data_IF_888851337357
#
_entry.id   IF_888851337357
#
_cell.length_a   1.000
_cell.length_b   1.000
_cell.length_c   1.000
_cell.angle_alpha   90.00
_cell.angle_beta   90.00
_cell.angle_gamma   90.00
#
_symmetry.space_group_name_H-M   'P 1'
#
loop_
_entity.id
_entity.type
_entity.pdbx_description
1 polymer ?
#
# COMPACT_ATOMS: atom_id res chain seq x y z
N UNK A 1 3.09 6.44 -3.91
CA UNK A 1 3.94 6.64 -5.20
C UNK A 1 3.55 5.24 -6.59
N UNK A 2 3.17 4.38 -6.15
CA UNK A 2 2.36 3.22 -6.53
C UNK A 2 0.55 3.07 -6.63
N UNK A 3 -0.18 3.65 -7.85
CA UNK A 3 -1.65 3.65 -7.76
C UNK A 3 -2.00 2.15 -7.88
N UNK A 4 -1.17 1.28 -8.24
CA UNK A 4 -1.65 -0.21 -9.10
C UNK A 4 -0.52 -1.33 -8.39
N UNK A 5 -0.63 -2.07 -8.30
CA UNK A 5 0.24 -3.65 -8.00
C UNK A 5 -0.19 -4.94 -8.48
N UNK A 6 0.53 -5.65 -9.27
CA UNK A 6 -0.16 -6.55 -9.76
C UNK A 6 1.02 -8.12 -9.89
N UNK A 7 0.43 -8.98 -9.14
CA UNK A 7 1.40 -10.11 -9.03
C UNK A 7 1.14 -11.06 -9.77
N UNK A 8 2.06 -12.26 -10.47
CA UNK A 8 1.88 -13.90 -10.69
C UNK A 8 2.90 -13.95 -10.31
N UNK A 9 2.47 -15.37 -10.73
CA UNK A 9 3.42 -16.72 -9.98
C UNK A 9 3.01 -17.34 -11.43
N UNK A 10 4.44 -17.85 -11.53
CA UNK A 10 4.31 -19.06 -13.26
C UNK A 10 3.10 -18.36 -14.14
N UNK A 11 3.08 -17.04 -14.90
CA UNK A 11 2.22 -16.36 -14.97
C UNK A 11 0.74 -16.23 -14.65
N UNK A 12 0.55 -17.16 -13.83
CA UNK A 12 -0.84 -16.82 -12.76
C UNK A 12 -1.00 -15.63 -12.63
N UNK A 13 -1.94 -14.98 -12.69
CA UNK A 13 -2.00 -13.88 -11.62
C UNK A 13 -2.89 -14.33 -10.40
N UNK A 14 -2.13 -13.81 -9.26
CA UNK A 14 -2.23 -14.08 -7.75
C UNK A 14 -3.23 -13.20 -7.63
N UNK A 15 -2.73 -11.64 -7.78
CA UNK A 15 -3.35 -10.68 -7.02
C UNK A 15 -3.68 -9.62 -7.99
N UNK A 16 -4.32 -8.87 -8.00
CA UNK A 16 -4.78 -7.49 -8.64
C UNK A 16 -5.24 -6.58 -8.38
N UNK A 17 -4.84 -5.33 -7.65
CA UNK A 17 -5.35 -3.93 -6.64
C UNK A 17 -4.94 -2.92 -7.47
N UNK A 18 -6.23 -2.59 -8.25
CA UNK A 18 -6.21 -0.82 -8.67
C UNK A 18 -5.96 -0.57 -7.59
N UNK A 19 -6.27 -0.05 -6.40
CA UNK A 19 -6.19 1.02 -5.53
C UNK A 19 -5.23 0.67 -4.52
N UNK A 20 -4.49 -0.11 -5.01
CA UNK A 20 -2.93 -0.25 -3.92
C UNK A 20 -2.36 0.67 -3.01
N UNK A 21 -2.55 2.37 -4.19
CA UNK A 21 -1.81 2.89 -3.18
C UNK A 21 -2.89 3.27 -1.39
N UNK A 22 -4.24 3.29 -1.44
CA UNK A 22 -4.91 3.05 -0.31
C UNK A 22 -5.13 2.17 -0.10
N UNK A 23 -4.60 0.49 -0.38
CA UNK A 23 -4.25 -0.53 0.72
C UNK A 23 -3.06 -0.71 1.18
N UNK A 24 -2.02 0.43 0.46
CA UNK A 24 -0.76 0.03 0.97
C UNK A 24 -0.62 1.52 2.39
N UNK A 25 -1.31 2.56 2.06
CA UNK A 25 -1.35 3.82 3.23
C UNK A 25 -2.15 2.70 4.43
N UNK A 26 -3.23 2.51 4.49
CA UNK A 26 -4.11 1.77 5.00
C UNK A 26 -3.52 1.19 6.07
N UNK A 27 -2.75 -0.13 5.26
CA UNK A 27 -2.15 -1.35 6.35
C UNK A 27 -1.14 -0.53 6.85
N UNK A 28 -0.32 0.66 6.21
CA UNK A 28 0.52 0.99 7.06
C UNK A 28 0.36 1.43 8.26
N UNK A 29 -0.76 2.11 8.21
CA UNK A 29 -1.76 2.74 9.54
C UNK A 29 -2.09 2.26 10.49
N UNK A 30 -2.58 0.67 9.97
CA UNK A 30 -3.61 0.23 10.80
C UNK A 30 -2.51 -1.44 11.22
N UNK A 31 -2.04 -2.02 10.61
CA UNK A 31 -1.38 -2.92 10.33
C UNK A 31 0.21 -3.09 10.89
N UNK A 32 0.59 -1.93 11.22
CA UNK A 32 2.02 -1.85 11.88
C UNK A 32 1.75 -0.94 13.33
N UNK A 33 2.75 -1.47 14.28
CA UNK A 33 3.07 -1.44 15.23
C UNK A 33 3.48 0.11 15.28
N UNK A 34 3.33 1.32 15.97
CA UNK A 34 4.03 2.54 16.18
C UNK A 34 5.38 2.31 16.26
N UNK A 35 6.06 1.53 16.74
CA UNK A 35 7.62 1.35 16.87
C UNK A 35 7.95 0.73 15.04
N UNK A 36 7.33 -0.06 14.80
CA UNK A 36 7.31 0.21 13.10
C UNK A 36 7.29 1.11 11.99
N UNK A 37 5.71 1.74 12.59
CA UNK A 37 5.45 2.91 11.79
C UNK A 37 6.77 4.07 12.08
N UNK A 38 7.34 4.05 12.87
CA UNK A 38 8.38 5.34 13.31
C UNK A 38 9.66 4.92 12.92
N UNK A 39 10.19 3.86 12.52
CA UNK A 39 10.90 2.97 12.32
C UNK A 39 11.33 2.65 11.12
N UNK A 40 10.91 1.56 10.78
CA UNK A 40 10.66 0.74 9.22
C UNK A 40 10.24 1.70 8.16
N UNK A 41 8.76 1.82 8.85
CA UNK A 41 7.69 2.74 7.71
C UNK A 41 8.44 4.07 7.39
N UNK A 42 9.47 4.73 8.11
CA UNK A 42 9.69 6.09 7.89
C UNK A 42 10.72 6.15 6.61
N UNK A 43 11.73 5.24 6.58
CA UNK A 43 12.25 5.24 5.27
C UNK A 43 11.47 4.77 4.12
N UNK A 44 10.58 4.24 4.12
CA UNK A 44 9.61 4.77 3.19
C UNK A 44 8.86 6.09 2.64
N UNK A 45 9.14 6.46 3.53
CA UNK A 45 8.60 8.03 3.49
C UNK A 45 7.03 7.94 4.77
N UNK A 46 6.58 6.99 5.17
CA UNK A 46 5.63 6.83 5.62
C UNK A 46 5.79 8.01 6.96
N UNK A 47 5.15 8.94 7.50
CA UNK A 47 4.90 9.80 8.41
C UNK A 47 3.55 10.08 8.50
N UNK A 48 2.72 9.51 9.97
CA UNK A 48 1.61 10.32 10.11
C UNK A 48 1.41 11.71 9.96
N UNK A 49 0.24 12.12 9.27
CA UNK A 49 -0.11 13.30 9.24
C UNK A 49 -1.03 13.82 10.87
N UNK A 50 -0.86 15.13 11.03
CA UNK A 50 -1.40 15.44 12.84
C UNK A 50 -2.92 15.18 12.16
N UNK A 51 -3.52 14.80 13.48
CA UNK A 51 -5.22 14.41 13.06
C UNK A 51 -5.83 15.90 13.14
N UNK A 52 -7.00 15.79 12.27
CA UNK A 52 -7.93 17.02 12.31
C UNK A 52 -7.15 18.14 11.01
N UNK A 53 -5.27 17.95 10.65
CA UNK A 53 -4.64 18.66 10.19
C UNK A 53 -4.26 18.09 8.47
N UNK A 54 -4.96 17.26 7.83
CA UNK A 54 -4.58 16.75 7.10
C UNK A 54 -4.22 17.28 5.72
N UNK A 55 -5.16 18.30 5.81
CA UNK A 55 -5.27 19.01 4.46
C UNK A 55 -4.68 20.35 4.59
N UNK A 56 -3.83 20.89 6.00
CA UNK A 56 -3.22 22.09 6.24
C UNK A 56 -1.51 21.83 5.51
N UNK A 57 -1.42 22.58 4.00
CA UNK A 57 -0.30 22.44 3.63
C UNK A 57 0.14 23.31 3.21
N UNK A 58 0.53 23.69 4.85
CA UNK A 58 1.52 25.19 5.35
C UNK A 58 2.74 24.65 5.79
N UNK A 59 3.71 25.01 5.24
CA UNK A 59 5.36 24.25 5.09
C UNK A 59 5.99 25.38 6.52
N UNK A 60 5.34 26.41 7.09
CA UNK A 60 6.43 27.40 8.08
C UNK A 60 6.07 26.35 9.18
N UNK A 61 6.29 27.19 10.25
CA UNK A 61 6.46 26.77 11.70
C UNK A 61 5.03 26.44 12.31
N UNK A 62 4.29 27.62 11.51
CA UNK A 62 2.67 27.81 12.07
C UNK A 62 2.04 26.36 11.31
N UNK A 63 2.44 26.01 10.50
CA UNK A 63 1.89 24.55 9.95
C UNK A 63 1.21 23.83 11.00
N UNK A 64 0.09 23.00 11.06
CA UNK A 64 -0.26 22.53 11.98
C UNK A 64 0.19 20.82 11.39
N UNK A 65 0.22 20.83 10.43
CA UNK A 65 0.87 19.09 9.69
C UNK A 65 1.43 18.70 9.78
N UNK A 66 2.12 18.88 11.45
CA UNK A 66 3.82 17.76 11.83
C UNK A 66 4.21 16.83 10.38
N UNK A 67 3.38 16.19 10.30
CA UNK A 67 4.04 14.49 9.27
C UNK A 67 4.28 15.24 7.91
N UNK A 68 2.99 16.37 7.30
CA UNK A 68 3.69 16.85 6.06
C UNK A 68 5.40 17.84 6.16
N UNK A 69 5.20 18.29 7.07
CA UNK A 69 6.57 19.41 7.47
C UNK A 69 7.72 18.30 7.03
N UNK A 70 7.76 17.11 8.40
CA UNK A 70 8.64 15.85 8.33
C UNK A 70 8.80 15.33 6.29
N UNK A 71 8.12 15.05 5.95
CA UNK A 71 8.15 14.36 4.79
C UNK A 71 8.73 15.56 3.99
N UNK A 72 8.56 16.99 3.86
CA UNK A 72 8.74 18.13 3.15
C UNK A 72 10.58 18.57 3.26
N UNK A 73 10.69 18.51 4.59
CA UNK A 73 12.16 18.48 5.24
C UNK A 73 12.52 17.65 4.61
N UNK A 74 12.57 16.35 3.43
CA UNK A 74 13.32 15.48 3.26
C UNK A 74 13.46 15.42 1.50
N UNK A 75 12.20 16.21 1.23
CA UNK A 75 12.35 16.36 -0.25
C UNK A 75 12.60 17.75 -0.64
N UNK A 76 12.32 18.72 -0.25
CA UNK A 76 12.79 20.04 0.05
C UNK A 76 13.97 20.50 -1.15
N UNK A 77 13.25 21.75 -2.24
CA UNK A 77 14.55 22.29 -3.30
C UNK A 77 14.54 20.95 -4.36
N UNK A 78 14.03 20.37 -4.52
CA UNK A 78 14.11 19.01 -5.76
C UNK A 78 15.09 18.10 -5.58
N UNK A 79 15.99 17.97 -4.15
CA UNK A 79 16.66 16.93 -3.83
C UNK A 79 16.17 15.51 -4.09
N UNK A 80 16.76 14.75 -5.11
CA UNK A 80 16.87 13.45 -5.06
C UNK A 80 17.38 12.64 -3.70
N UNK A 81 16.22 11.54 -3.72
CA UNK A 81 16.10 11.03 -1.98
C UNK A 81 15.86 10.06 -2.19
N UNK A 82 16.61 8.90 -1.52
CA UNK A 82 15.98 7.40 -1.23
C UNK A 82 15.13 6.93 -0.38
N UNK A 83 14.33 5.93 -0.89
CA UNK A 83 13.39 5.15 -0.24
C UNK A 83 13.60 4.06 -0.05
N UNK A 84 13.58 2.93 0.69
CA UNK A 84 13.37 1.63 1.34
C UNK A 84 12.11 1.18 2.10
N UNK A 85 11.53 0.31 1.21
CA UNK A 85 10.05 -0.27 2.26
C UNK A 85 9.30 -1.08 1.88
N UNK A 86 8.65 -2.25 2.28
CA UNK A 86 7.98 -3.46 1.77
C UNK A 86 7.23 -3.16 1.12
N UNK A 87 6.68 -4.11 -0.02
CA UNK A 87 5.36 -4.48 -1.06
C UNK A 87 4.21 -4.79 -0.09
N UNK A 88 3.71 -3.95 0.44
CA UNK A 88 2.04 -4.17 0.48
C UNK A 88 1.16 -5.27 -0.13
N UNK A 89 1.57 -6.57 -0.18
CA UNK A 89 0.98 -7.86 -0.91
C UNK A 89 0.49 -8.70 -0.16
N UNK A 90 -0.73 -9.58 -0.28
CA UNK A 90 -1.39 -10.14 0.35
C UNK A 90 -0.11 -11.84 0.40
N UNK A 91 0.80 -11.73 -0.91
CA UNK A 91 1.95 -12.67 -0.68
C UNK A 91 2.69 -12.47 0.11
N UNK A 92 3.24 -11.29 0.45
CA UNK A 92 4.12 -10.79 1.01
C UNK A 92 4.01 -10.28 2.74
N UNK A 93 2.68 -10.86 2.69
CA UNK A 93 2.33 -11.17 4.48
C UNK A 93 2.83 -12.85 4.93
N UNK A 94 2.68 -13.71 3.88
CA UNK A 94 2.52 -15.36 3.79
C UNK A 94 4.18 -15.45 4.99
N UNK A 95 4.24 -16.72 5.62
CA UNK A 95 5.88 -17.08 6.46
C UNK A 95 6.37 -17.98 5.72
N UNK A 96 5.72 -18.52 4.15
CA UNK A 96 6.15 -20.24 3.64
C UNK A 96 7.17 -19.58 2.74
N UNK A 97 8.39 -19.82 2.21
CA UNK A 97 9.09 -19.18 1.34
C UNK A 97 8.57 -20.27 0.08
N UNK A 98 9.17 -19.10 -1.19
CA UNK A 98 8.47 -20.13 -2.36
C UNK A 98 9.42 -20.85 -2.88
N UNK A 99 8.66 -21.84 -3.12
CA UNK A 99 9.39 -23.26 -3.44
C UNK A 99 10.47 -22.91 -4.80
N UNK A 100 11.26 -23.52 -5.48
CA UNK A 100 12.16 -23.27 -6.65
C UNK A 100 11.60 -23.53 -7.99
N UNK A 101 11.82 -22.99 -8.66
CA UNK A 101 11.43 -23.25 -10.19
C UNK A 101 10.43 -21.90 -9.78
N UNK A 102 9.76 -21.24 -9.12
CA UNK A 102 8.57 -20.33 -9.22
C UNK A 102 9.06 -18.90 -9.71
N UNK A 103 8.23 -18.96 -10.74
CA UNK A 103 8.86 -17.44 -11.39
C UNK A 103 7.88 -16.04 -10.84
N UNK A 104 8.24 -15.40 -10.49
CA UNK A 104 7.55 -13.97 -10.02
C UNK A 104 7.58 -12.83 -10.53
N UNK A 105 6.60 -12.23 -11.14
CA UNK A 105 6.25 -11.12 -11.96
C UNK A 105 5.03 -9.94 -11.22
N UNK A 106 6.31 -9.24 -10.73
CA UNK A 106 5.59 -7.81 -10.06
C UNK A 106 5.74 -6.31 -10.89
N UNK A 107 4.37 -6.18 -11.60
CA UNK A 107 4.26 -4.96 -12.01
C UNK A 107 3.47 -3.98 -11.27
N UNK A 108 4.07 -2.69 -11.05
CA UNK A 108 4.04 -1.81 -10.19
C UNK A 108 3.31 -0.40 -11.64
N UNK A 109 2.52 -0.18 -11.30
CA UNK A 109 2.25 1.03 -11.47
C UNK A 109 2.15 2.25 -10.84
N UNK A 110 3.17 3.46 -11.49
CA UNK A 110 3.23 4.82 -10.99
C UNK A 110 1.78 5.30 -10.63
N UNK A 111 1.45 5.81 -9.66
CA UNK A 111 0.61 6.92 -9.31
C UNK A 111 0.91 8.37 -9.89
N UNK A 112 -0.08 8.99 -10.27
CA UNK A 112 -0.16 10.53 -11.03
C UNK A 112 0.35 10.99 -9.73
N UNK A 113 0.89 12.77 -10.40
CA UNK A 113 1.74 13.39 -9.43
C UNK A 113 0.75 14.03 -8.53
N UNK A 114 -0.44 13.94 -8.97
CA UNK A 114 -1.39 15.09 -7.84
C UNK A 114 -2.06 14.48 -6.94
N UNK A 115 -1.76 12.77 -7.24
CA UNK A 115 -1.87 11.61 -6.29
C UNK A 115 -0.98 11.43 -5.13
N UNK A 116 0.21 11.66 -5.53
CA UNK A 116 1.60 11.36 -4.95
C UNK A 116 2.08 12.56 -3.94
N UNK A 117 1.77 13.66 -4.61
CA UNK A 117 2.01 14.89 -3.76
C UNK A 117 1.20 15.95 -3.26
N UNK A 118 1.43 16.20 -1.94
CA UNK A 118 0.75 17.57 -1.41
C UNK A 118 1.50 18.30 -1.44
N UNK A 119 0.44 19.70 -1.98
CA UNK A 119 0.91 21.07 -2.32
C UNK A 119 0.15 22.39 -2.40
N UNK A 120 0.63 23.74 -2.17
CA UNK A 120 -0.07 24.48 -1.81
C UNK A 120 -0.66 25.17 -3.06
N UNK A 121 1.04 25.51 -3.78
CA UNK A 121 1.08 25.64 -5.42
C UNK A 121 2.24 25.55 -5.88
N UNK A 122 2.53 25.29 -6.88
CA UNK A 122 3.15 24.73 -7.87
C UNK A 122 3.22 23.15 -8.54
N UNK A 123 4.06 23.18 -9.65
CA UNK A 123 3.71 22.01 -10.76
C UNK A 123 5.18 21.55 -10.59
N UNK A 124 4.85 20.61 -9.39
CA UNK A 124 6.08 19.47 -8.94
C UNK A 124 6.02 17.95 -9.71
N UNK A 125 6.15 17.34 -9.86
CA UNK A 125 6.50 16.18 -10.56
C UNK A 125 7.56 15.14 -9.73
N UNK A 126 7.05 14.34 -9.27
CA UNK A 126 7.89 12.82 -8.72
C UNK A 126 8.22 11.86 -9.98
N UNK A 127 9.78 11.60 -9.98
CA UNK A 127 10.25 11.38 -11.11
C UNK A 127 10.95 9.76 -10.37
N UNK A 128 11.05 8.58 -10.82
CA UNK A 128 11.02 6.96 -10.47
C UNK A 128 13.23 7.11 -11.00
N UNK A 129 13.99 7.32 -10.18
CA UNK A 129 15.19 7.98 -11.16
C UNK A 129 15.99 5.91 -11.28
N UNK A 130 15.77 4.94 -10.06
CA UNK A 130 15.89 3.60 -10.31
C UNK A 130 15.37 3.19 -9.25
N UNK A 131 15.09 1.73 -9.23
CA UNK A 131 14.17 0.97 -8.61
C UNK A 131 14.67 -0.33 -8.62
N UNK A 132 14.67 -0.89 -7.29
CA UNK A 132 15.43 -2.50 -7.21
C UNK A 132 14.54 -3.38 -6.35
N UNK A 133 14.42 -4.52 -6.76
CA UNK A 133 13.53 -5.26 -5.81
C UNK A 133 14.42 -6.12 -5.07
N UNK A 134 14.38 -6.04 -3.43
CA UNK A 134 15.42 -7.07 -2.89
C UNK A 134 14.37 -8.12 -1.90
N UNK A 135 14.95 -9.63 -2.26
CA UNK A 135 14.58 -10.60 -2.26
C UNK A 135 15.48 -11.60 -1.49
N UNK A 136 14.39 -11.97 -0.47
CA UNK A 136 15.66 -13.19 0.63
C UNK A 136 14.85 -14.41 -0.29
N UNK A 137 16.85 -14.89 -0.78
CA UNK A 137 16.75 -16.38 -1.42
C UNK A 137 17.25 -17.31 -0.25
N UNK A 138 17.24 -18.39 -0.35
CA UNK A 138 17.82 -19.55 0.95
C UNK A 138 18.25 -20.46 0.13
N UNK A 139 19.76 -21.02 0.77
CA UNK A 139 20.15 -21.82 0.20
C UNK A 139 19.98 -23.24 0.88
N UNK A 140 19.32 -24.65 0.39
CA UNK A 140 19.08 -25.60 0.99
C UNK A 140 20.25 -26.75 0.06
N UNK A 141 20.33 -27.95 1.16
CA UNK A 141 21.21 -28.97 0.37
C UNK A 141 20.31 -29.83 -0.60
N UNK A 142 21.26 -30.11 -1.19
CA UNK A 142 20.38 -31.40 -2.74
C UNK A 142 19.70 -32.09 -2.66
N UNK A 143 19.75 -32.99 -1.06
CA UNK A 143 18.83 -33.95 -0.86
C UNK A 143 17.38 -33.58 -0.28
N UNK A 144 17.37 -32.16 0.27
CA UNK A 144 15.89 -31.20 0.53
C UNK A 144 15.31 -30.77 -1.14
N UNK A 145 16.00 -30.50 -1.91
CA UNK A 145 16.04 -30.26 -3.24
C UNK A 145 15.15 -31.58 -3.91
N UNK A 146 15.71 -32.68 -3.71
CA UNK A 146 14.98 -34.33 -4.25
C UNK A 146 13.95 -34.47 -3.68
N UNK A 147 13.85 -34.37 -2.36
CA UNK A 147 12.18 -34.98 -1.41
C UNK A 147 11.68 -33.77 -1.46
N UNK A 148 12.01 -32.43 -1.95
CA UNK A 148 10.42 -31.31 -2.84
C UNK A 148 10.26 -31.97 -3.74
N UNK A 149 11.03 -32.50 -4.88
CA UNK A 149 10.12 -32.92 -5.96
C UNK A 149 9.50 -34.04 -6.12
N UNK A 150 10.19 -34.99 -5.37
CA UNK A 150 9.08 -36.32 -4.43
C UNK A 150 8.24 -36.31 -3.84
N UNK A 151 7.79 -35.30 -3.45
CA UNK A 151 6.70 -34.59 -2.89
C UNK A 151 6.23 -34.19 -3.54
N UNK A 152 6.36 -33.22 -4.40
CA UNK A 152 5.47 -32.48 -5.05
C UNK A 152 4.95 -33.19 -6.37
N UNK A 153 5.23 -34.50 -6.92
CA UNK A 153 4.76 -35.60 -7.36
C UNK A 153 3.65 -36.52 -6.55
N UNK A 154 3.73 -36.56 -5.70
CA UNK A 154 2.52 -36.98 -4.66
C UNK A 154 1.83 -35.50 -4.74
N UNK A 155 1.64 -34.46 -4.01
CA UNK A 155 0.96 -33.55 -3.84
C UNK A 155 0.99 -32.04 -3.95
N UNK A 156 0.20 -31.33 -4.13
CA UNK A 156 0.41 -29.67 -4.08
C UNK A 156 0.96 -28.95 -3.22
N UNK A 157 1.14 -28.35 -3.38
CA UNK A 157 1.66 -26.96 -2.34
C UNK A 157 0.33 -26.12 -2.06
N UNK A 158 0.27 -26.14 -0.86
CA UNK A 158 -0.70 -24.87 -0.14
C UNK A 158 0.19 -23.96 0.75
N UNK A 159 -0.29 -22.90 -0.01
CA UNK A 159 0.21 -21.60 0.79
C UNK A 159 -0.74 -20.91 1.13
N UNK A 160 -1.48 -20.89 2.60
CA UNK A 160 -2.55 -19.57 2.57
C UNK A 160 -1.95 -18.48 2.87
N UNK A 161 -2.62 -17.30 2.97
CA UNK A 161 -2.76 -16.47 2.63
C UNK A 161 -3.98 -15.43 2.79
N UNK A 162 -3.74 -14.36 4.06
CA UNK A 162 -5.04 -13.35 4.00
C UNK A 162 -5.20 -12.89 2.76
N UNK A 163 -6.40 -12.71 2.16
CA UNK A 163 -6.60 -11.46 1.05
C UNK A 163 -6.98 -10.29 1.70
N UNK A 164 -6.64 -9.14 1.05
CA UNK A 164 -7.24 -7.65 1.70
C UNK A 164 -7.54 -7.05 0.65
N UNK A 165 -8.80 -6.94 0.50
CA UNK A 165 -9.96 -6.48 -1.04
C UNK A 165 -9.80 -4.73 -0.70
N UNK A 166 -9.55 -3.86 -1.66
CA UNK A 166 -10.12 -2.98 -1.69
C UNK A 166 -11.55 -2.87 -2.37
N UNK A 167 -12.54 -2.66 -1.55
CA UNK A 167 -13.46 -1.78 -2.13
C UNK A 167 -14.33 -0.47 -2.32
N UNK A 168 -14.45 0.45 -3.33
CA UNK A 168 -14.78 1.85 -3.58
C UNK A 168 -16.24 1.88 -3.62
N UNK A 169 -16.86 2.54 -2.98
CA UNK A 169 -17.96 3.21 -3.34
C UNK A 169 -18.26 4.64 -3.92
N UNK A 170 -18.69 4.93 -4.45
CA UNK A 170 -19.35 6.36 -4.27
C UNK A 170 -20.44 7.13 -3.83
N UNK A 171 -20.25 7.37 -3.10
CA UNK A 171 -21.65 8.26 -2.33
C UNK A 171 -22.13 9.58 -2.69
N UNK A 172 -23.28 9.93 -2.94
CA UNK A 172 -24.07 11.26 -2.90
C UNK A 172 -24.14 12.16 -1.88
N UNK A 173 -23.74 13.53 -2.16
CA UNK A 173 -24.40 14.41 -1.09
C UNK A 173 -25.07 13.84 -0.47
N UNK A 174 -25.87 14.54 0.90
CA UNK A 174 -27.35 14.61 1.93
C UNK A 174 -27.60 13.51 1.99
N UNK A 175 -27.57 12.20 1.58
CA UNK A 175 -27.93 11.07 2.12
C UNK A 175 -27.58 10.73 3.57
N UNK A 176 -28.59 10.36 4.05
CA UNK A 176 -28.62 9.81 6.01
C UNK A 176 -27.96 8.51 6.32
N UNK A 177 -28.62 7.40 5.00
CA UNK A 177 -28.40 6.10 5.12
C UNK A 177 -28.34 5.68 3.38
N UNK A 178 -27.37 4.58 3.28
CA UNK A 178 -27.34 3.89 2.26
C UNK A 178 -27.00 2.28 2.31
N UNK A 179 -27.89 1.33 0.98
CA UNK A 179 -27.80 0.36 1.30
C UNK A 179 -26.70 -0.09 0.12
N UNK A 180 -25.69 -0.32 0.32
CA UNK A 180 -25.02 -0.80 -0.89
C UNK A 180 -25.22 -2.80 -1.05
N UNK A 181 -25.99 -2.93 -1.71
CA UNK A 181 -26.26 -4.37 -1.78
C UNK A 181 -25.01 -4.84 -2.93
N UNK A 182 -24.90 -6.56 -2.81
CA UNK A 182 -23.83 -7.14 -2.64
C UNK A 182 -22.42 -6.06 -2.88
N UNK A 183 -21.95 -5.25 -1.07
CA UNK A 183 -20.66 -5.00 -0.78
C UNK A 183 -19.68 -6.14 -0.46
N UNK A 184 -19.95 -7.57 -0.14
CA UNK A 184 -19.02 -8.43 -0.33
C UNK A 184 -19.76 -9.49 -0.91
N UNK A 185 -18.92 -10.61 -1.81
CA UNK A 185 -19.27 -11.61 -2.93
C UNK A 185 -18.44 -12.35 -2.66
N UNK A 186 -19.33 -13.58 -2.45
CA UNK A 186 -18.15 -14.54 -1.62
C UNK A 186 -17.94 -14.61 -0.31
N UNK A 187 -16.77 -14.96 0.18
CA UNK A 187 -16.25 -15.58 1.14
C UNK A 187 -16.78 -14.23 2.44
N UNK A 188 -16.97 -14.45 3.41
CA UNK A 188 -17.00 -13.12 4.17
C UNK A 188 -15.89 -12.81 4.94
N UNK A 189 -16.00 -11.12 5.21
CA UNK A 189 -14.15 -10.93 5.39
C UNK A 189 -14.35 -11.16 7.11
N UNK A 190 -13.14 -11.30 8.12
CA UNK A 190 -12.85 -11.71 9.46
C UNK A 190 -12.69 -10.19 10.30
N UNK A 191 -12.75 -8.94 8.76
CA UNK A 191 -12.76 -7.73 9.23
C UNK A 191 -12.82 -6.33 8.35
N UNK A 192 -13.60 -5.70 8.30
CA UNK A 192 -14.19 -4.80 7.73
C UNK A 192 -13.28 -3.39 8.16
N UNK A 193 -12.47 -2.80 7.23
CA UNK A 193 -12.47 -1.23 7.57
C UNK A 193 -13.15 -0.18 6.43
N UNK A 194 -13.87 0.29 7.33
CA UNK A 194 -14.87 1.66 6.51
C UNK A 194 -13.97 2.81 6.43
N UNK A 195 -13.78 3.54 5.19
CA UNK A 195 -12.91 5.17 5.22
C UNK A 195 -14.09 5.74 4.36
N UNK A 196 -14.11 7.36 4.80
CA UNK A 196 -15.02 7.98 4.09
C UNK A 196 -13.61 9.34 2.97
N UNK A 197 -13.66 9.44 1.55
CA UNK A 197 -13.04 9.75 1.47
C UNK A 197 -13.70 11.06 0.11
N UNK A 198 -13.53 12.32 0.22
CA UNK A 198 -13.83 13.21 -0.92
C UNK A 198 -14.00 12.63 -2.00
N UNK A 199 -14.68 12.96 -2.98
CA UNK A 199 -14.14 12.14 -4.22
C UNK A 199 -13.05 12.65 -4.87
N UNK A 200 -12.72 13.94 -4.54
CA UNK A 200 -11.78 15.44 -5.53
C UNK A 200 -10.62 14.34 -4.93
N UNK A 201 -10.58 13.96 -3.55
CA UNK A 201 -8.71 13.28 -2.88
C UNK A 201 -8.66 12.73 -3.36
N UNK A 202 -10.02 11.52 -3.93
CA UNK A 202 -10.22 9.88 -4.17
C UNK A 202 -9.34 10.12 -5.31
N UNK A 203 -9.70 11.25 -6.49
CA UNK A 203 -8.96 11.07 -7.70
C UNK A 203 -7.93 11.84 -7.75
N UNK A 204 -6.95 12.31 -6.55
CA UNK A 204 -5.65 13.36 -6.31
C UNK A 204 -6.03 14.51 -6.61
N UNK A 205 -6.17 15.10 -6.17
CA UNK A 205 -6.03 16.54 -5.78
C UNK A 205 -4.82 16.85 -4.82
N UNK A 206 -4.42 17.90 -5.61
CA UNK A 206 -2.97 18.33 -4.59
C UNK A 206 -2.93 19.18 -3.93
N UNK A 207 -4.12 19.53 -3.15
CA UNK A 207 -5.02 20.50 -2.00
C UNK A 207 -4.89 19.55 -1.10
N UNK A 208 -6.03 18.57 -1.32
CA UNK A 208 -6.63 17.30 -0.33
C UNK A 208 -5.47 16.04 -0.20
N UNK A 209 -5.49 15.94 1.15
CA UNK A 209 -4.51 14.52 1.49
C UNK A 209 -5.63 13.33 1.28
N UNK A 210 -5.27 12.18 0.90
CA UNK A 210 -5.79 11.04 0.76
C UNK A 210 -5.04 9.84 1.69
N UNK A 211 -6.42 8.99 2.49
CA UNK A 211 -7.40 9.52 3.29
C UNK A 211 -6.93 9.95 4.96
N UNK A 212 -7.84 10.34 5.06
CA UNK A 212 -8.39 10.66 6.77
C UNK A 212 -9.17 9.21 7.58
N UNK A 213 -9.08 8.19 7.71
CA UNK A 213 -9.84 7.44 8.28
C UNK A 213 -10.21 7.70 9.30
N UNK A 214 -11.91 7.80 9.25
CA UNK A 214 -12.66 8.03 10.42
C UNK A 214 -13.01 6.35 11.05
N UNK A 215 -11.54 6.02 11.85
CA UNK A 215 -11.98 4.48 13.11
C UNK A 215 -13.39 4.25 12.83
N UNK A 216 -14.05 3.66 12.18
CA UNK A 216 -15.53 2.89 12.36
C UNK A 216 -14.61 1.51 12.79
N UNK A 217 -14.15 0.75 13.56
CA UNK A 217 -14.26 -0.54 13.74
C UNK A 217 -15.43 -1.12 13.87
N UNK A 218 -15.52 -1.96 12.98
CA UNK A 218 -16.72 -3.03 13.70
C UNK A 218 -16.22 -4.08 13.57
#
# INVERSE_FOLDING_TARGET
MFAECHISLNDRQISSENNYAYKANIQSMLFHSESSQKNLLSTALFVKDTAGKFDDVTLTDVGLNKGLRKRWDRVKNGKVFDMCGILHTDIGTQSKLLINGTSIRIRLFKAKNEFSLLTAAGNYHLQIENISLYVRKCEISSSILVAHEKALEQSLIQMPFTRIKMKTFTVSSGLKSITIPNAVNGALPSRMILGLVSNSAFNGDMKKRTPSILNIII
#
